data_IF_526600824884
#
_entry.id   IF_526600824884
#
_cell.length_a   1.000
_cell.length_b   1.000
_cell.length_c   1.000
_cell.angle_alpha   90.00
_cell.angle_beta   90.00
_cell.angle_gamma   90.00
#
_symmetry.space_group_name_H-M   'P 1'
#
loop_
_entity.id
_entity.type
_entity.pdbx_description
1 polymer ?
#
# COMPACT_ATOMS: atom_id res chain seq x y z
N UNK A 1 46.83 5.70 -46.42
CA UNK A 1 47.45 6.17 -45.46
C UNK A 1 46.36 6.49 -44.25
N UNK A 2 45.69 5.54 -43.91
CA UNK A 2 44.73 5.94 -43.19
C UNK A 2 45.01 6.15 -41.41
N UNK A 3 45.51 6.97 -40.97
CA UNK A 3 46.08 7.07 -39.57
C UNK A 3 44.97 6.35 -38.70
N UNK A 4 45.41 5.47 -37.85
CA UNK A 4 44.28 4.97 -36.82
C UNK A 4 44.83 5.83 -35.77
N UNK A 5 43.78 6.54 -35.24
CA UNK A 5 44.11 7.13 -34.05
C UNK A 5 44.11 6.18 -32.91
N UNK A 6 45.39 5.87 -31.98
CA UNK A 6 45.74 5.26 -31.09
C UNK A 6 44.63 6.08 -29.88
N UNK A 7 43.73 5.75 -29.56
CA UNK A 7 42.83 6.35 -28.53
C UNK A 7 43.28 5.51 -27.12
N UNK A 8 43.82 6.00 -26.18
CA UNK A 8 44.34 5.89 -24.71
C UNK A 8 43.17 4.51 -24.10
N UNK A 9 43.84 3.56 -23.45
CA UNK A 9 43.15 2.41 -23.21
C UNK A 9 41.67 3.11 -22.00
N UNK A 10 40.40 2.92 -22.48
CA UNK A 10 39.55 3.01 -21.62
C UNK A 10 39.55 2.23 -20.53
N UNK A 11 39.31 3.16 -19.37
CA UNK A 11 39.41 2.60 -17.92
C UNK A 11 38.41 1.92 -17.77
N UNK A 12 38.64 1.13 -18.13
CA UNK A 12 37.02 -0.16 -18.17
C UNK A 12 36.50 -0.15 -17.08
N UNK A 13 37.61 0.07 -15.65
CA UNK A 13 36.81 0.33 -14.51
C UNK A 13 35.83 1.07 -14.36
N UNK A 14 35.61 1.94 -14.80
CA UNK A 14 34.39 2.74 -14.74
C UNK A 14 33.32 2.52 -15.17
N UNK A 15 33.38 1.79 -16.77
CA UNK A 15 32.28 0.54 -17.14
C UNK A 15 31.55 -0.40 -16.13
N UNK A 16 33.40 -0.73 -15.78
CA UNK A 16 32.76 -2.31 -14.85
C UNK A 16 32.26 -1.59 -13.64
N UNK A 17 32.25 -0.53 -13.01
CA UNK A 17 31.69 0.27 -11.89
C UNK A 17 30.19 0.44 -12.27
N UNK A 18 29.57 0.75 -13.75
CA UNK A 18 28.24 1.33 -13.57
C UNK A 18 27.76 -0.40 -13.91
N UNK A 19 27.83 -1.36 -14.61
CA UNK A 19 28.12 -2.74 -14.66
C UNK A 19 27.20 -2.90 -13.26
N UNK A 20 28.52 -3.00 -12.38
CA UNK A 20 28.06 -3.59 -10.94
C UNK A 20 27.14 -2.48 -9.85
N UNK A 21 27.11 -1.14 -10.08
CA UNK A 21 25.93 -0.89 -9.81
C UNK A 21 24.36 -1.16 -9.94
N UNK A 22 24.19 -1.31 -11.70
CA UNK A 22 23.71 -2.18 -12.05
C UNK A 22 22.81 -3.00 -12.10
N UNK A 23 23.92 -4.39 -11.80
CA UNK A 23 23.54 -5.57 -10.82
C UNK A 23 23.22 -5.21 -9.47
N UNK A 24 23.51 -4.43 -8.64
CA UNK A 24 23.35 -4.02 -7.49
C UNK A 24 21.37 -4.07 -7.43
N UNK A 25 21.65 -2.86 -8.53
CA UNK A 25 19.70 -2.41 -7.99
C UNK A 25 19.21 -3.44 -8.53
N UNK A 26 19.60 -4.09 -9.24
CA UNK A 26 18.12 -5.40 -10.32
C UNK A 26 18.37 -6.62 -8.85
N UNK A 27 19.62 -6.99 -8.12
CA UNK A 27 19.39 -7.48 -6.86
C UNK A 27 18.75 -7.02 -5.71
N UNK A 28 18.79 -5.70 -5.80
CA UNK A 28 17.98 -5.11 -4.79
C UNK A 28 16.42 -5.56 -4.87
N UNK A 29 16.13 -5.63 -5.98
CA UNK A 29 14.79 -5.48 -6.54
C UNK A 29 14.22 -6.78 -6.41
N UNK A 30 14.90 -7.76 -7.01
CA UNK A 30 14.73 -9.03 -6.54
C UNK A 30 14.82 -9.02 -5.40
N UNK A 31 15.50 -8.68 -4.11
CA UNK A 31 15.41 -9.36 -2.65
C UNK A 31 14.29 -9.11 -2.14
N UNK A 32 13.69 -7.61 -2.64
CA UNK A 32 11.97 -7.16 -2.62
C UNK A 32 10.83 -7.77 -2.61
N UNK A 33 11.09 -8.44 -3.64
CA UNK A 33 10.00 -9.06 -4.44
C UNK A 33 10.26 -10.36 -3.87
N UNK A 34 10.94 -11.50 -3.61
CA UNK A 34 11.87 -12.41 -2.71
C UNK A 34 11.05 -12.57 -1.53
N UNK A 35 11.17 -11.13 -0.60
CA UNK A 35 10.57 -11.17 1.09
C UNK A 35 9.48 -10.63 0.77
N UNK A 36 8.43 -11.52 0.42
CA UNK A 36 6.97 -11.21 0.15
C UNK A 36 6.11 -10.95 1.81
N UNK A 37 5.85 -10.17 2.28
CA UNK A 37 5.13 -10.32 3.75
C UNK A 37 4.48 -11.83 3.92
N UNK A 38 4.96 -12.69 5.52
CA UNK A 38 4.36 -13.30 5.83
C UNK A 38 2.64 -13.52 5.26
N UNK A 39 1.72 -14.73 4.47
CA UNK A 39 0.17 -14.32 4.37
C UNK A 39 -0.20 -14.23 5.84
N UNK A 40 0.34 -14.93 7.26
CA UNK A 40 -0.76 -14.50 8.16
C UNK A 40 -0.92 -12.99 8.68
N UNK A 41 0.18 -12.33 8.54
CA UNK A 41 0.55 -10.78 8.74
C UNK A 41 -0.92 -9.75 7.75
N UNK A 42 -1.01 -10.37 6.33
CA UNK A 42 -1.69 -9.51 5.06
C UNK A 42 -3.59 -10.18 6.24
N UNK A 43 -3.15 -11.26 6.25
CA UNK A 43 -4.81 -11.69 6.62
C UNK A 43 -5.32 -11.14 7.94
N UNK A 44 -3.94 -10.79 9.16
CA UNK A 44 -4.59 -10.29 10.57
C UNK A 44 -4.68 -9.11 10.39
N UNK A 45 -4.33 -8.01 9.56
CA UNK A 45 -4.45 -7.15 9.16
C UNK A 45 -6.22 -6.67 8.82
N UNK A 46 -6.23 -7.09 7.66
CA UNK A 46 -7.44 -7.45 7.18
C UNK A 46 -8.50 -7.94 8.10
N UNK A 47 -8.10 -8.89 8.88
CA UNK A 47 -9.21 -9.50 9.94
C UNK A 47 -9.78 -8.32 11.11
N UNK A 48 -8.56 -7.00 11.49
CA UNK A 48 -8.92 -6.33 12.58
C UNK A 48 -9.32 -5.35 11.86
N UNK A 49 -9.30 -4.67 10.48
CA UNK A 49 -10.08 -3.40 9.93
C UNK A 49 -11.76 -3.98 10.04
N UNK A 50 -11.94 -5.42 9.49
CA UNK A 50 -13.53 -6.40 9.90
C UNK A 50 -14.22 -6.28 11.02
N UNK A 51 -13.21 -6.50 12.17
CA UNK A 51 -13.35 -6.43 13.51
C UNK A 51 -13.94 -5.00 14.32
N UNK A 52 -12.73 -4.15 13.81
CA UNK A 52 -13.02 -2.67 14.11
C UNK A 52 -14.43 -2.33 13.67
N UNK A 53 -14.27 -2.29 12.09
CA UNK A 53 -15.48 -2.24 11.39
C UNK A 53 -17.06 -2.72 11.95
N UNK A 54 -16.78 -4.05 12.80
CA UNK A 54 -18.10 -4.05 13.37
C UNK A 54 -18.30 -3.92 14.47
N UNK A 55 -17.03 -3.90 15.51
CA UNK A 55 -17.12 -2.95 17.13
C UNK A 55 -18.10 -1.35 16.98
N UNK A 56 -17.78 -0.89 15.76
CA UNK A 56 -18.15 0.56 15.21
C UNK A 56 -19.95 0.53 14.31
N UNK A 57 -20.03 -0.92 13.71
CA UNK A 57 -21.19 -1.11 13.90
C UNK A 57 -22.43 -0.93 15.03
N UNK A 58 -21.92 -1.88 15.93
CA UNK A 58 -22.39 -2.09 17.09
C UNK A 58 -22.54 -0.96 17.98
N UNK A 59 -21.44 -0.30 18.15
CA UNK A 59 -21.96 1.28 18.79
C UNK A 59 -22.78 2.16 18.10
N UNK A 60 -22.46 2.15 16.79
CA UNK A 60 -23.64 2.89 16.24
C UNK A 60 -24.83 2.52 16.33
N UNK A 61 -25.07 1.53 16.50
CA UNK A 61 -26.53 0.60 16.40
C UNK A 61 -27.42 1.15 18.32
N UNK A 62 -26.25 1.24 18.92
CA UNK A 62 -26.62 1.46 20.34
C UNK A 62 -27.15 2.90 20.61
N UNK A 63 -26.12 4.17 19.47
CA UNK A 63 -26.28 5.19 19.65
C UNK A 63 -27.46 5.65 19.06
N UNK A 64 -27.59 4.99 17.97
CA UNK A 64 -28.99 5.25 17.33
C UNK A 64 -30.16 5.45 17.45
N UNK A 65 -29.99 4.19 17.92
CA UNK A 65 -31.47 3.97 19.30
C UNK A 65 -31.72 4.81 20.39
N UNK A 66 -30.49 5.29 20.97
CA UNK A 66 -30.44 6.64 21.86
C UNK A 66 -31.05 7.69 20.99
N UNK A 67 -30.61 8.08 19.73
CA UNK A 67 -30.94 9.08 19.05
C UNK A 67 -32.46 9.37 18.48
N UNK A 68 -33.06 7.45 18.41
CA UNK A 68 -34.57 7.78 17.90
C UNK A 68 -35.37 7.92 19.52
N UNK A 69 -35.13 7.08 20.87
CA UNK A 69 -35.89 7.50 21.50
C UNK A 69 -35.81 8.93 22.27
N UNK A 70 -34.68 9.85 21.64
CA UNK A 70 -34.75 11.39 21.79
C UNK A 70 -35.34 12.06 21.09
N UNK A 71 -36.10 11.79 20.20
CA UNK A 71 -36.37 12.37 18.81
C UNK A 71 -35.20 13.77 18.02
N UNK A 72 -33.81 12.88 18.64
CA UNK A 72 -33.05 14.28 17.78
C UNK A 72 -32.33 13.62 16.49
N UNK A 73 -32.82 14.07 15.80
CA UNK A 73 -32.77 14.08 14.25
C UNK A 73 -31.06 14.35 13.87
N UNK A 74 -30.62 15.00 14.51
CA UNK A 74 -29.08 15.74 14.30
C UNK A 74 -28.40 14.48 14.94
N UNK A 75 -28.75 13.93 16.10
CA UNK A 75 -27.81 12.45 16.74
C UNK A 75 -27.86 11.46 15.45
N UNK A 76 -28.93 11.25 15.10
CA UNK A 76 -29.37 9.82 13.92
C UNK A 76 -28.48 9.98 12.76
N UNK A 77 -28.84 11.72 12.12
CA UNK A 77 -27.65 12.14 11.04
C UNK A 77 -26.45 12.13 11.33
N UNK A 78 -25.70 12.51 12.28
CA UNK A 78 -24.57 12.47 12.62
C UNK A 78 -23.66 10.77 12.76
N UNK A 79 -24.58 10.08 13.25
CA UNK A 79 -24.27 8.72 13.63
C UNK A 79 -24.34 7.89 12.36
N UNK A 80 -25.49 7.90 11.65
CA UNK A 80 -25.62 7.73 10.00
C UNK A 80 -24.45 7.99 9.19
N UNK A 81 -23.79 9.17 9.21
CA UNK A 81 -22.39 9.41 8.50
C UNK A 81 -21.49 9.39 8.74
N UNK A 82 -20.99 8.81 10.36
CA UNK A 82 -20.23 8.06 11.42
C UNK A 82 -20.08 6.57 10.42
N UNK A 83 -21.28 5.64 10.85
CA UNK A 83 -21.45 4.50 10.13
C UNK A 83 -20.91 3.89 8.53
N UNK A 84 -21.13 5.39 7.69
CA UNK A 84 -20.72 5.23 6.42
C UNK A 84 -18.81 5.84 6.31
N UNK A 85 -18.93 7.24 6.24
CA UNK A 85 -17.54 7.64 6.73
C UNK A 85 -16.19 6.89 6.89
N UNK A 86 -16.41 6.06 8.28
CA UNK A 86 -15.36 5.75 9.03
C UNK A 86 -14.58 4.41 8.50
N UNK A 87 -16.15 3.21 8.06
CA UNK A 87 -15.62 2.10 7.27
C UNK A 87 -15.13 2.24 6.23
N UNK A 88 -15.63 3.12 5.37
CA UNK A 88 -15.57 3.58 4.08
C UNK A 88 -13.67 4.32 3.99
N UNK A 89 -13.54 4.83 4.89
CA UNK A 89 -11.74 5.14 4.99
C UNK A 89 -11.04 3.74 5.48
N UNK A 90 -11.65 3.21 6.34
CA UNK A 90 -10.41 2.05 6.79
C UNK A 90 -10.09 1.19 5.70
N UNK A 91 -11.35 0.87 4.82
CA UNK A 91 -11.58 0.13 3.43
C UNK A 91 -10.55 0.35 2.51
N UNK A 92 -10.68 1.83 2.03
CA UNK A 92 -9.89 2.40 1.50
C UNK A 92 -8.93 2.29 1.34
N UNK A 93 -7.98 2.82 2.86
CA UNK A 93 -6.45 3.12 3.40
C UNK A 93 -5.80 1.28 2.88
N UNK A 94 -6.96 0.17 3.29
CA UNK A 94 -6.29 -1.41 3.18
C UNK A 94 -6.38 -1.45 2.11
N UNK A 95 -7.30 -0.73 0.82
CA UNK A 95 -7.12 -0.97 -0.30
C UNK A 95 -5.74 -0.21 -0.85
N UNK A 96 -5.39 1.04 -0.70
CA UNK A 96 -4.15 1.56 -1.26
C UNK A 96 -2.86 0.38 -0.34
N UNK A 97 -2.95 0.55 0.90
CA UNK A 97 -1.89 -0.50 1.51
C UNK A 97 -1.63 -2.25 0.41
N UNK A 98 -2.99 -2.37 0.09
CA UNK A 98 -3.07 -3.70 -1.10
C UNK A 98 -1.84 -2.95 -2.13
N UNK A 99 -2.63 -2.00 -3.22
CA UNK A 99 -1.42 -1.85 -4.47
C UNK A 99 -0.31 -1.11 -4.12
N UNK A 100 -0.13 -0.95 -2.88
CA UNK A 100 1.77 -0.72 -2.53
C UNK A 100 2.32 -1.88 -2.15
N UNK A 101 1.89 -2.56 -1.92
CA UNK A 101 2.57 -4.24 -1.87
C UNK A 101 2.92 -4.50 -3.08
N UNK A 102 2.68 -4.52 -3.98
CA UNK A 102 3.44 -5.13 -5.70
C UNK A 102 3.26 -3.81 -6.44
N UNK A 103 4.57 -2.87 -6.37
CA UNK A 103 4.39 -2.09 -7.52
C UNK A 103 4.64 -2.48 -8.48
N UNK A 104 4.68 -3.72 -8.80
CA UNK A 104 5.60 -4.17 -10.14
C UNK A 104 4.71 -5.52 -10.41
N UNK A 105 3.39 -5.28 -9.86
CA UNK A 105 2.26 -6.24 -11.07
C UNK A 105 1.59 -5.52 -12.34
N UNK A 106 0.42 -5.64 -12.43
CA UNK A 106 -0.50 -5.12 -13.73
C UNK A 106 -1.17 -4.02 -13.72
N UNK A 107 -1.22 -3.95 -12.19
CA UNK A 107 -1.94 -2.72 -11.89
C UNK A 107 -2.16 -1.37 -12.25
N UNK A 108 -2.97 -0.56 -12.16
CA UNK A 108 -3.00 0.38 -12.83
C UNK A 108 -2.32 1.79 -12.87
N UNK A 109 -1.51 1.63 -11.29
CA UNK A 109 -0.85 2.55 -10.96
C UNK A 109 0.49 1.95 -10.26
N UNK A 110 0.98 0.91 -11.43
CA UNK A 110 2.24 0.09 -11.10
C UNK A 110 3.36 0.98 -11.79
N UNK A 111 4.54 0.71 -11.98
CA UNK A 111 5.55 1.14 -12.58
C UNK A 111 5.82 0.60 -14.24
#
# INVERSE_FOLDING_TARGET
>A
LGERVKMPAPSKSIFQLQCVEARNAVECIHTHLKTMLPFTYVHLIVYVVFLNNFALSVKCGIWLAVGIAEKSQLKIAAQLSYILIVPQLYSSLLCVAYVLEDPFGDDLLDF
#
